data_IF_051186797905
#
_entry.id   IF_051186797905
#
_cell.length_a   1.000
_cell.length_b   1.000
_cell.length_c   1.000
_cell.angle_alpha   90.00
_cell.angle_beta   90.00
_cell.angle_gamma   90.00
#
_symmetry.space_group_name_H-M   'P 1'
#
loop_
_entity.id
_entity.type
_entity.pdbx_description
1 polymer ?
#
# COMPACT_ATOMS: atom_id res chain seq x y z
N UNK A 1 25.90 14.06 -23.91
CA UNK A 1 23.63 13.54 -23.43
C UNK A 1 23.58 14.72 -22.79
N UNK A 2 22.33 15.42 -23.27
CA UNK A 2 21.55 16.73 -22.64
C UNK A 2 20.21 16.09 -22.39
N UNK A 3 20.27 15.48 -20.89
CA UNK A 3 19.13 15.83 -20.26
C UNK A 3 18.20 16.64 -20.25
N UNK A 4 17.29 16.64 -21.21
CA UNK A 4 16.15 17.23 -21.36
C UNK A 4 15.24 17.17 -19.96
N UNK A 5 15.36 18.63 -19.49
CA UNK A 5 14.53 18.36 -18.24
C UNK A 5 13.05 18.87 -18.69
N UNK A 6 12.41 17.39 -18.27
CA UNK A 6 10.85 18.02 -18.84
C UNK A 6 10.33 18.81 -17.81
N UNK A 7 9.65 19.85 -18.50
CA UNK A 7 8.99 20.92 -17.34
C UNK A 7 7.86 20.34 -16.78
N UNK A 8 8.13 20.05 -15.60
CA UNK A 8 6.63 19.60 -14.77
C UNK A 8 6.06 20.45 -15.19
N UNK A 9 4.61 19.98 -15.67
CA UNK A 9 3.34 21.11 -15.75
C UNK A 9 2.88 21.48 -14.10
N UNK A 10 2.79 21.69 -13.66
CA UNK A 10 2.32 22.69 -12.39
C UNK A 10 1.22 21.93 -11.86
N UNK A 11 0.19 21.35 -12.84
CA UNK A 11 -1.41 20.84 -12.66
C UNK A 11 -1.24 19.74 -12.70
N UNK A 12 -0.33 18.73 -12.88
CA UNK A 12 -0.44 17.27 -13.02
C UNK A 12 -0.69 16.73 -11.83
N UNK A 13 -1.38 15.99 -11.38
CA UNK A 13 -1.70 14.90 -9.98
C UNK A 13 -0.32 14.01 -10.19
N UNK A 14 0.09 14.48 -9.02
CA UNK A 14 1.73 13.51 -8.63
C UNK A 14 1.38 11.87 -8.89
N UNK A 15 1.90 10.90 -9.84
CA UNK A 15 1.77 9.88 -10.01
C UNK A 15 1.24 9.00 -8.90
N UNK A 16 1.40 9.07 -7.79
CA UNK A 16 1.54 8.17 -6.64
C UNK A 16 0.05 8.76 -6.23
N UNK A 17 -0.12 9.83 -6.73
CA UNK A 17 -1.92 9.84 -5.87
C UNK A 17 -2.77 9.51 -7.12
N UNK A 18 -2.62 9.28 -8.23
CA UNK A 18 -2.69 8.80 -9.50
C UNK A 18 -3.59 7.47 -9.42
N UNK A 19 -1.85 6.26 -8.94
CA UNK A 19 -2.44 5.29 -8.60
C UNK A 19 -2.54 5.09 -7.52
N UNK A 20 -3.12 5.78 -6.49
CA UNK A 20 -3.70 5.63 -5.02
C UNK A 20 -5.64 5.65 -5.32
N UNK A 21 -5.93 6.57 -6.40
CA UNK A 21 -6.87 6.48 -7.01
C UNK A 21 -7.62 5.64 -8.04
N UNK A 22 -6.67 4.88 -8.68
CA UNK A 22 -7.34 4.02 -9.53
C UNK A 22 -7.53 2.20 -9.25
N UNK A 23 -8.56 1.58 -10.17
CA UNK A 23 -8.62 0.62 -9.39
C UNK A 23 -8.09 0.00 -10.74
N UNK A 24 -7.41 0.23 -11.52
CA UNK A 24 -6.65 -0.99 -12.41
C UNK A 24 -5.99 -1.68 -12.64
N UNK A 25 -5.43 -1.19 -10.83
CA UNK A 25 -4.03 -2.38 -10.67
C UNK A 25 -4.62 -3.41 -9.32
N UNK A 26 -6.68 -3.16 -9.22
CA UNK A 26 -6.83 -4.39 -8.01
C UNK A 26 -6.65 -5.55 -8.65
N UNK A 27 -5.83 -6.31 -7.53
CA UNK A 27 -6.32 -7.60 -7.76
C UNK A 27 -5.13 -8.66 -8.69
N UNK A 28 -3.90 -8.36 -8.52
CA UNK A 28 -2.92 -8.63 -9.86
C UNK A 28 -2.85 -9.82 -9.38
N UNK A 29 -2.12 -10.76 -10.66
CA UNK A 29 -2.44 -12.15 -10.56
C UNK A 29 -0.36 -12.39 -9.92
N UNK A 30 0.38 -11.65 -10.59
CA UNK A 30 1.77 -11.82 -10.04
C UNK A 30 2.59 -10.33 -10.12
N UNK A 31 2.62 -9.96 -8.37
CA UNK A 31 3.02 -8.92 -8.63
C UNK A 31 3.47 -8.34 -6.87
N UNK A 32 4.49 -7.70 -6.42
CA UNK A 32 4.87 -7.46 -5.28
C UNK A 32 3.63 -6.90 -4.10
N UNK A 33 4.11 -7.49 -3.30
CA UNK A 33 2.85 -7.53 -2.24
C UNK A 33 2.46 -5.64 -1.74
N UNK A 34 3.25 -4.64 -2.14
CA UNK A 34 3.13 -3.27 -1.97
C UNK A 34 2.23 -2.91 -2.97
N UNK A 35 2.17 -3.24 -4.33
CA UNK A 35 1.01 -3.54 -5.62
C UNK A 35 -0.10 -3.94 -5.42
N UNK A 36 -0.35 -4.88 -4.66
CA UNK A 36 -1.53 -5.77 -3.53
C UNK A 36 -1.96 -4.78 -2.97
N UNK A 37 -1.19 -3.88 -2.10
CA UNK A 37 -1.52 -3.31 -0.92
C UNK A 37 -2.03 -1.69 -1.21
N UNK A 38 -1.64 -1.10 -2.22
CA UNK A 38 -1.42 -0.09 -2.47
C UNK A 38 -1.56 0.49 -4.07
N UNK A 39 -1.55 -0.24 -4.65
CA UNK A 39 -2.08 -0.05 -6.22
C UNK A 39 -1.18 0.46 -6.91
N UNK A 40 -0.02 0.85 -6.16
CA UNK A 40 1.25 1.61 -7.29
C UNK A 40 2.12 0.95 -7.62
N UNK A 41 2.21 1.88 -8.92
CA UNK A 41 3.03 1.57 -10.05
C UNK A 41 4.77 1.55 -10.05
N UNK A 42 4.91 2.02 -9.48
CA UNK A 42 6.36 2.64 -9.46
C UNK A 42 7.14 2.93 -7.73
N UNK A 43 7.90 2.20 -7.04
CA UNK A 43 8.03 2.70 -6.08
C UNK A 43 9.98 1.87 -5.40
N UNK A 44 10.48 2.72 -4.28
CA UNK A 44 11.38 1.98 -3.85
C UNK A 44 11.55 1.03 -2.30
N UNK A 45 12.09 0.32 -2.87
CA UNK A 45 12.31 -0.20 -1.27
C UNK A 45 13.70 -0.29 -0.48
N UNK A 46 14.36 0.00 0.57
CA UNK A 46 14.94 0.39 1.22
C UNK A 46 14.71 -1.07 2.55
N UNK A 47 15.47 -1.87 1.93
CA UNK A 47 15.63 -3.54 2.59
C UNK A 47 17.25 -3.17 3.76
N UNK A 48 17.25 -4.16 4.73
CA UNK A 48 18.93 -4.01 5.23
C UNK A 48 19.27 -5.11 4.42
N UNK A 49 20.62 -4.86 4.10
CA UNK A 49 21.84 -5.97 3.89
C UNK A 49 21.69 -7.20 4.20
N UNK A 50 22.02 -7.31 5.78
CA UNK A 50 22.25 -8.63 6.42
C UNK A 50 20.91 -8.87 6.92
N UNK A 51 20.39 -10.27 6.55
CA UNK A 51 19.24 -10.69 6.81
C UNK A 51 18.85 -10.78 8.72
N UNK A 52 19.75 -10.48 9.49
CA UNK A 52 20.04 -11.06 11.06
C UNK A 52 19.74 -9.58 11.75
N UNK A 53 20.07 -8.44 10.70
CA UNK A 53 19.58 -6.91 11.30
C UNK A 53 18.48 -6.01 10.94
N UNK A 54 17.58 -7.11 11.53
CA UNK A 54 15.74 -6.69 10.66
C UNK A 54 15.85 -5.37 11.67
N UNK A 55 14.68 -4.44 10.99
CA UNK A 55 14.30 -3.11 11.84
C UNK A 55 13.21 -3.41 12.44
N UNK A 56 13.32 -4.03 13.71
CA UNK A 56 12.15 -4.57 14.73
C UNK A 56 11.85 -3.71 15.34
N UNK A 57 12.69 -2.66 15.54
CA UNK A 57 11.70 -1.38 16.21
C UNK A 57 10.83 -0.13 15.84
N UNK A 58 10.26 0.34 15.99
CA UNK A 58 9.41 1.56 15.29
C UNK A 58 10.43 2.68 16.06
N UNK A 59 10.98 3.33 16.83
CA UNK A 59 11.91 4.70 16.89
C UNK A 59 13.40 4.15 15.25
N UNK A 60 13.28 3.16 15.24
CA UNK A 60 14.60 2.87 14.16
C UNK A 60 13.83 2.91 12.82
N UNK A 61 12.77 2.42 12.64
CA UNK A 61 12.06 2.76 11.28
C UNK A 61 11.45 3.97 11.57
N UNK A 62 11.17 4.93 12.34
CA UNK A 62 11.32 6.50 12.12
C UNK A 62 11.97 7.13 11.58
N UNK A 63 13.34 6.89 12.48
CA UNK A 63 14.35 7.58 12.31
C UNK A 63 15.03 8.04 10.62
N UNK A 64 14.77 6.26 9.92
CA UNK A 64 14.47 6.07 8.47
C UNK A 64 13.80 6.77 7.93
N UNK A 65 12.36 6.61 8.12
CA UNK A 65 11.40 7.50 7.31
C UNK A 65 11.49 9.03 7.17
N UNK A 66 12.31 9.29 8.42
CA UNK A 66 12.35 11.08 8.50
C UNK A 66 13.42 11.06 7.50
N UNK A 67 14.91 10.28 7.55
CA UNK A 67 15.62 10.29 6.79
C UNK A 67 14.79 10.58 4.91
N UNK A 68 14.67 9.72 4.93
CA UNK A 68 14.16 9.36 3.37
C UNK A 68 13.27 10.46 3.18
N UNK A 69 12.48 10.90 3.70
CA UNK A 69 11.57 12.44 3.62
C UNK A 69 12.40 13.12 3.27
N UNK A 70 13.51 13.78 4.12
CA UNK A 70 14.27 14.41 3.88
C UNK A 70 14.70 14.60 2.53
N UNK A 71 15.46 13.00 2.18
CA UNK A 71 15.57 12.53 0.65
C UNK A 71 15.09 13.31 -0.26
N UNK A 72 14.10 12.71 0.05
CA UNK A 72 12.96 12.88 -1.50
C UNK A 72 12.22 14.58 -1.68
N UNK A 73 12.39 15.17 -0.30
CA UNK A 73 12.28 16.85 -0.52
C UNK A 73 13.74 17.62 -1.44
N UNK A 74 14.81 17.10 -0.76
CA UNK A 74 16.32 17.43 -1.46
C UNK A 74 16.13 16.63 -2.96
N UNK A 75 15.65 16.10 -3.24
CA UNK A 75 15.84 15.40 -4.53
C UNK A 75 14.78 15.75 -5.07
N UNK A 76 13.37 16.40 -5.01
CA UNK A 76 12.27 16.83 -5.50
C UNK A 76 11.81 15.61 -6.65
N UNK A 77 11.73 14.63 -5.72
CA UNK A 77 11.37 13.29 -6.04
C UNK A 77 9.67 13.10 -5.24
N UNK A 78 8.85 12.62 -5.90
CA UNK A 78 7.76 12.23 -5.37
C UNK A 78 7.17 10.48 -5.23
N UNK A 79 8.28 9.78 -6.13
CA UNK A 79 8.04 8.23 -5.68
C UNK A 79 8.25 7.73 -4.48
N UNK A 80 7.03 7.23 -4.22
CA UNK A 80 7.24 6.39 -3.08
C UNK A 80 7.95 5.61 -2.24
N UNK A 81 8.73 5.50 -1.20
CA UNK A 81 10.09 5.02 -0.55
C UNK A 81 9.48 4.01 0.30
N UNK A 82 9.69 3.02 0.07
CA UNK A 82 9.24 2.13 1.25
C UNK A 82 10.45 1.62 2.07
N UNK A 83 10.63 1.01 3.79
CA UNK A 83 11.51 0.47 4.25
C UNK A 83 10.82 -0.90 4.65
N UNK A 84 11.55 -1.97 4.58
CA UNK A 84 11.28 -3.59 4.98
C UNK A 84 11.30 -3.35 6.73
N UNK A 85 10.57 -3.37 7.54
CA UNK A 85 10.19 -4.07 8.99
C UNK A 85 10.36 -4.98 9.09
N UNK A 86 10.33 -5.30 10.73
CA UNK A 86 10.43 -6.85 11.22
C UNK A 86 11.12 -7.51 10.29
N UNK A 87 11.14 -8.76 10.07
CA UNK A 87 11.58 -10.17 10.02
C UNK A 87 11.54 -10.35 8.69
N UNK A 88 12.23 -10.53 7.18
CA UNK A 88 12.51 -10.24 6.26
C UNK A 88 10.58 -11.48 5.16
N UNK A 89 11.09 -12.41 6.23
CA UNK A 89 9.80 -13.23 5.62
C UNK A 89 8.09 -12.59 6.16
N UNK A 90 8.12 -11.76 6.98
CA UNK A 90 6.44 -10.95 7.30
C UNK A 90 6.20 -10.48 5.98
N UNK A 91 7.25 -9.99 5.61
CA UNK A 91 6.66 -8.68 4.14
C UNK A 91 6.17 -7.68 4.32
N UNK A 92 6.50 -7.21 5.56
CA UNK A 92 6.21 -5.58 5.88
C UNK A 92 7.07 -4.64 6.26
N UNK A 93 6.48 -3.24 5.92
CA UNK A 93 6.86 -2.45 5.30
C UNK A 93 6.47 -0.83 5.76
N UNK A 94 6.66 -0.04 5.97
CA UNK A 94 6.55 1.38 6.40
C UNK A 94 7.13 2.23 5.31
N UNK A 95 5.91 2.87 4.06
CA UNK A 95 6.10 4.58 3.55
C UNK A 95 5.97 5.19 3.64
N UNK A 96 6.99 6.35 2.97
CA UNK A 96 6.60 8.19 2.53
C UNK A 96 6.96 8.42 1.50
N UNK A 97 5.61 9.29 1.02
CA UNK A 97 5.84 9.42 -0.45
C UNK A 97 5.64 11.41 0.07
N UNK A 98 6.54 12.66 -0.30
CA UNK A 98 6.44 13.46 -0.42
C UNK A 98 6.50 14.45 -1.62
N UNK A 99 5.33 15.53 -1.46
CA UNK A 99 5.33 16.02 -2.38
C UNK A 99 5.00 17.75 -2.10
N UNK A 100 4.96 18.36 -2.75
CA UNK A 100 5.11 20.27 -2.33
C UNK A 100 3.92 20.46 -1.52
N UNK A 101 2.43 19.82 -1.69
CA UNK A 101 1.37 20.42 -0.71
C UNK A 101 1.08 19.56 0.38
N UNK A 102 1.77 18.27 0.39
CA UNK A 102 0.91 17.12 1.22
C UNK A 102 1.97 15.88 1.15
N UNK A 103 2.08 14.81 2.04
CA UNK A 103 2.87 13.76 2.52
C UNK A 103 2.06 12.90 2.27
N UNK A 104 2.18 11.49 1.79
CA UNK A 104 1.27 10.14 2.21
C UNK A 104 2.62 9.16 3.13
N UNK A 105 1.76 9.04 3.97
CA UNK A 105 2.13 7.63 4.67
C UNK A 105 1.37 6.39 4.54
N UNK A 106 2.24 5.17 4.01
CA UNK A 106 2.07 4.09 4.12
C UNK A 106 2.47 3.03 5.49
N UNK A 107 1.36 2.76 6.01
CA UNK A 107 1.33 2.04 7.04
C UNK A 107 0.90 0.49 7.15
N UNK A 108 1.38 -0.45 7.27
CA UNK A 108 0.19 -1.57 7.24
C UNK A 108 0.45 -2.08 8.91
N UNK A 109 -0.96 -2.74 9.83
CA UNK A 109 -0.87 -3.08 10.36
C UNK A 109 -1.24 -4.57 10.80
N UNK A 110 -0.50 -5.42 11.32
CA UNK A 110 -0.63 -7.14 11.22
C UNK A 110 -1.16 -7.39 12.49
N UNK A 111 -2.41 -7.87 12.35
CA UNK A 111 -2.99 -8.43 13.59
C UNK A 111 -3.21 -10.01 13.55
N UNK A 112 -1.96 -10.42 14.79
CA UNK A 112 -2.55 -12.25 14.77
C UNK A 112 -3.30 -13.00 15.17
N UNK A 113 -4.44 -12.09 15.50
CA UNK A 113 -6.07 -12.59 15.46
C UNK A 113 -6.61 -11.33 15.10
N UNK A 114 -7.59 -11.65 13.94
CA UNK A 114 -9.03 -11.09 13.64
C UNK A 114 -9.59 -10.77 14.40
N UNK A 115 -10.19 -9.68 15.56
CA UNK A 115 -11.45 -9.69 16.11
C UNK A 115 -12.59 -10.08 15.39
N UNK A 116 -13.74 -10.88 15.93
CA UNK A 116 -14.63 -10.83 14.84
C UNK A 116 -15.53 -10.08 14.71
N UNK A 117 -15.41 -8.29 15.27
CA UNK A 117 -15.95 -7.26 14.56
C UNK A 117 -15.75 -7.01 13.11
N UNK A 118 -14.10 -7.25 12.92
CA UNK A 118 -13.80 -6.97 11.97
C UNK A 118 -13.27 -8.54 10.65
N UNK A 119 -14.09 -9.22 11.05
CA UNK A 119 -14.18 -10.55 9.89
C UNK A 119 -15.11 -10.60 8.96
N UNK A 120 -15.48 -9.60 8.55
CA UNK A 120 -17.02 -9.30 7.92
C UNK A 120 -16.46 -7.66 6.68
N UNK A 121 -16.82 -7.28 5.79
CA UNK A 121 -16.67 -6.43 4.73
C UNK A 121 -17.44 -4.90 5.64
N UNK A 122 -18.30 -5.13 6.45
CA UNK A 122 -19.40 -4.49 6.73
C UNK A 122 -18.53 -4.07 7.44
N UNK A 123 -17.76 -4.44 9.04
CA UNK A 123 -17.16 -4.28 9.59
C UNK A 123 -15.68 -3.89 9.21
N UNK A 124 -15.19 -4.08 8.49
CA UNK A 124 -13.84 -3.51 7.36
C UNK A 124 -14.19 -1.65 7.14
N UNK A 125 -15.45 -1.64 6.29
CA UNK A 125 -16.15 -0.59 6.08
C UNK A 125 -16.10 0.69 7.18
N UNK A 126 -16.29 -0.03 8.21
CA UNK A 126 -17.31 0.72 9.84
C UNK A 126 -15.78 1.41 9.94
N UNK A 127 -14.39 0.29 10.29
CA UNK A 127 -13.29 1.25 10.66
C UNK A 127 -12.72 1.92 9.91
N UNK A 128 -12.76 1.77 8.25
CA UNK A 128 -12.27 2.40 7.41
C UNK A 128 -13.08 4.12 7.51
N UNK A 129 -14.37 4.16 7.55
CA UNK A 129 -14.99 5.36 7.93
C UNK A 129 -14.91 5.64 8.85
N UNK A 130 -14.73 5.31 9.99
CA UNK A 130 -13.96 6.06 11.28
C UNK A 130 -12.83 6.45 11.15
N UNK A 131 -11.90 5.88 9.96
CA UNK A 131 -10.84 6.74 9.90
C UNK A 131 -10.42 8.10 9.21
N UNK A 132 -11.78 8.14 7.93
CA UNK A 132 -12.00 8.98 7.47
C UNK A 132 -12.37 10.41 8.28
N UNK A 133 -11.45 11.05 8.66
CA UNK A 133 -11.55 12.30 9.75
C UNK A 133 -12.08 13.61 8.42
N UNK A 134 -13.32 13.20 7.65
CA UNK A 134 -13.82 14.05 7.32
C UNK A 134 -14.77 14.74 7.40
N UNK A 135 -14.86 16.27 7.28
CA UNK A 135 -15.64 17.24 7.78
C UNK A 135 -17.10 17.48 6.61
N UNK A 136 -16.68 16.50 5.26
CA UNK A 136 -17.37 16.65 3.82
C UNK A 136 -18.67 16.35 4.48
N UNK A 137 -19.69 16.59 4.03
CA UNK A 137 -21.21 16.57 4.01
C UNK A 137 -21.85 17.03 2.71
N UNK A 138 -22.56 15.87 2.35
CA UNK A 138 -22.91 14.43 2.33
C UNK A 138 -20.98 13.46 2.11
N UNK A 139 -21.30 12.87 3.24
CA UNK A 139 -20.51 11.75 3.37
C UNK A 139 -20.09 11.23 2.14
N UNK A 140 -18.54 10.95 1.14
CA UNK A 140 -18.68 10.70 0.02
C UNK A 140 -18.84 9.42 0.23
N UNK A 141 -19.22 8.79 -1.12
CA UNK A 141 -19.72 7.19 -0.89
C UNK A 141 -18.26 6.71 -1.13
N UNK A 142 -18.49 5.11 -0.84
CA UNK A 142 -17.33 4.37 -0.56
C UNK A 142 -17.58 3.20 -1.35
N UNK A 143 -16.48 3.46 -2.31
CA UNK A 143 -16.69 2.18 -3.56
C UNK A 143 -15.63 0.83 -2.81
N UNK A 144 -15.64 -0.41 -3.10
CA UNK A 144 -14.78 -1.51 -2.64
C UNK A 144 -15.30 -2.45 -3.49
N UNK A 145 -14.22 -3.05 -4.24
CA UNK A 145 -14.08 -4.32 -4.76
C UNK A 145 -13.54 -5.65 -4.07
N UNK A 146 -14.17 -6.76 -4.00
CA UNK A 146 -13.65 -7.72 -3.28
C UNK A 146 -13.66 -9.05 -4.05
N UNK A 147 -12.37 -10.07 -3.93
CA UNK A 147 -11.49 -11.18 -4.76
C UNK A 147 -12.05 -12.33 -3.75
N UNK A 148 -12.71 -13.53 -3.89
CA UNK A 148 -12.17 -14.65 -3.45
C UNK A 148 -11.31 -15.47 -4.86
N UNK A 149 -10.40 -16.02 -3.89
CA UNK A 149 -9.21 -16.80 -4.64
C UNK A 149 -9.41 -18.39 -3.88
N UNK A 150 -9.46 -18.85 -4.52
CA UNK A 150 -9.63 -20.52 -3.91
C UNK A 150 -8.84 -21.22 -4.62
N UNK A 151 -8.01 -21.98 -4.32
CA UNK A 151 -6.88 -23.24 -4.50
C UNK A 151 -7.29 -24.08 -3.87
N UNK A 152 -7.71 -25.12 -4.93
CA UNK A 152 -7.82 -26.53 -4.61
C UNK A 152 -6.56 -27.47 -4.95
N UNK A 153 -6.52 -28.11 -3.37
CA UNK A 153 -5.00 -29.01 -3.49
C UNK A 153 -5.11 -30.18 -4.14
N UNK A 154 -6.67 -30.64 -4.61
CA UNK A 154 -7.11 -31.76 -5.18
C UNK A 154 -7.98 -31.55 -6.06
N UNK A 155 -8.19 -31.46 -7.32
CA UNK A 155 -9.08 -31.32 -8.01
C UNK A 155 -10.07 -32.89 -8.07
N UNK A 156 -11.06 -32.72 -7.73
CA UNK A 156 -12.40 -33.78 -7.62
C UNK A 156 -12.41 -33.65 -9.57
N UNK A 157 -12.32 -35.12 -10.13
CA UNK A 157 -12.90 -35.00 -11.07
C UNK A 157 -14.41 -35.69 -11.15
N UNK A 158 -14.56 -35.28 -9.95
CA UNK A 158 -16.56 -35.27 -9.72
C UNK A 158 -17.09 -33.77 -10.01
N UNK A 159 -18.48 -34.20 -10.63
CA UNK A 159 -19.00 -32.79 -11.48
C UNK A 159 -19.04 -32.36 -10.48
N UNK A 160 -19.60 -31.28 -10.22
CA UNK A 160 -19.64 -30.12 -9.56
C UNK A 160 -20.98 -29.77 -8.99
N UNK A 161 -21.41 -30.32 -7.82
CA UNK A 161 -22.96 -30.50 -7.85
C UNK A 161 -23.72 -29.08 -8.03
N UNK A 162 -22.83 -27.87 -7.63
CA UNK A 162 -23.97 -26.44 -7.76
C UNK A 162 -22.34 -25.96 -8.83
N UNK A 163 -23.11 -25.18 -9.83
CA UNK A 163 -22.57 -23.96 -10.49
C UNK A 163 -21.56 -22.96 -9.75
N UNK A 164 -20.31 -22.61 -9.99
CA UNK A 164 -19.69 -21.58 -9.16
C UNK A 164 -19.89 -20.60 -9.12
N UNK A 165 -20.11 -19.47 -8.38
CA UNK A 165 -20.68 -18.53 -8.32
C UNK A 165 -19.89 -17.23 -9.45
#
# INVERSE_FOLDING_TARGET
MTWRKKEKKEDETPTVLTDLMSTDNDFPSKAHCLVRLYGLQEFIVITPADRNKAIDSESRAKVLLSSVSVALTNSSSSIPVFIQIQQPWRQMYCGTSVMSEMSVEFDVIHLTRIPQQYSHLAGLLDVFKSKLATQVTPRPTVDVAVRFTYQLQEWVNSPWPQEPP
#
